data_IF_387262572106
#
_entry.id   IF_387262572106
#
_cell.length_a   1.000
_cell.length_b   1.000
_cell.length_c   1.000
_cell.angle_alpha   90.00
_cell.angle_beta   90.00
_cell.angle_gamma   90.00
#
_symmetry.space_group_name_H-M   'P 1'
#
loop_
_entity.id
_entity.type
_entity.pdbx_description
1 polymer ?
#
# COMPACT_ATOMS: atom_id res chain seq x y z
N UNK A 1 -13.08 -11.58 -11.04
CA UNK A 1 -12.06 -11.82 -10.21
C UNK A 1 -11.38 -11.64 -9.58
N UNK A 2 -11.01 -10.47 -8.97
CA UNK A 2 -9.44 -10.04 -8.81
C UNK A 2 -8.86 -10.51 -7.46
N UNK A 3 -8.29 -10.92 -7.23
CA UNK A 3 -7.20 -11.97 -6.37
C UNK A 3 -6.04 -10.68 -5.70
N UNK A 4 -5.75 -9.85 -5.01
CA UNK A 4 -5.32 -8.82 -4.36
C UNK A 4 -4.69 -9.59 -3.28
N UNK A 5 -3.72 -9.61 -3.47
CA UNK A 5 -2.77 -10.24 -2.14
C UNK A 5 -1.46 -10.46 -2.88
N UNK A 6 -1.01 -8.97 -3.78
CA UNK A 6 0.55 -9.15 -4.00
C UNK A 6 1.46 -8.08 -3.32
N UNK A 7 2.30 -7.82 -2.30
CA UNK A 7 3.39 -6.78 -1.99
C UNK A 7 4.52 -7.52 -3.58
N UNK A 8 4.15 -6.93 -4.45
CA UNK A 8 4.94 -6.37 -5.55
C UNK A 8 5.44 -5.47 -5.27
N UNK A 9 7.30 -5.74 -4.99
CA UNK A 9 8.48 -4.94 -4.50
C UNK A 9 9.36 -4.76 -6.15
N UNK A 10 8.89 -3.70 -7.09
CA UNK A 10 9.52 -3.59 -8.07
C UNK A 10 10.63 -2.56 -7.55
N UNK A 11 11.82 -3.19 -6.81
CA UNK A 11 13.01 -2.50 -6.66
C UNK A 11 14.13 -3.17 -7.73
N UNK A 12 14.64 -2.61 -8.19
CA UNK A 12 15.62 -3.04 -9.62
C UNK A 12 16.26 -4.55 -9.55
N UNK A 13 16.12 -5.46 -8.41
CA UNK A 13 16.75 -6.38 -7.85
C UNK A 13 15.50 -7.90 -7.93
N UNK A 14 15.19 -8.03 -9.24
CA UNK A 14 13.99 -9.08 -8.86
C UNK A 14 14.40 -10.67 -8.50
N UNK A 15 14.43 -10.55 -7.41
CA UNK A 15 13.75 -11.74 -6.95
C UNK A 15 12.40 -12.01 -7.07
N UNK A 16 11.98 -12.20 -7.99
CA UNK A 16 10.48 -13.16 -8.22
C UNK A 16 9.72 -13.54 -7.37
N UNK A 17 9.63 -13.50 -6.05
CA UNK A 17 8.98 -14.29 -4.98
C UNK A 17 7.62 -13.41 -4.49
N UNK A 18 6.44 -14.51 -4.48
CA UNK A 18 4.79 -14.22 -4.26
C UNK A 18 4.91 -14.69 -2.70
N UNK A 19 4.37 -14.03 -1.94
CA UNK A 19 4.17 -13.98 -0.76
C UNK A 19 2.75 -13.14 -0.08
N UNK A 20 1.86 -13.92 0.69
CA UNK A 20 0.40 -13.49 1.08
C UNK A 20 0.12 -13.17 2.15
N UNK A 21 -0.12 -11.89 2.10
CA UNK A 21 -0.50 -11.71 3.43
C UNK A 21 -2.00 -11.14 4.05
N UNK A 22 -2.73 -11.90 4.87
CA UNK A 22 -4.26 -11.83 4.30
C UNK A 22 -4.45 -11.29 5.88
N UNK A 23 -3.82 -10.83 6.87
CA UNK A 23 -4.38 -9.83 7.53
C UNK A 23 -5.28 -8.56 7.65
N UNK A 24 -6.32 -8.00 8.57
CA UNK A 24 -6.98 -6.38 8.02
C UNK A 24 -6.28 -5.51 8.72
N UNK A 25 -5.06 -5.38 8.90
CA UNK A 25 -3.68 -4.53 9.16
C UNK A 25 -3.65 -3.21 7.86
N UNK A 26 -2.60 -1.99 8.24
CA UNK A 26 -1.99 -1.83 7.40
C UNK A 26 -0.11 -2.35 7.20
N UNK A 27 -0.52 -2.43 5.59
CA UNK A 27 1.21 -2.88 5.42
C UNK A 27 1.75 -1.83 4.47
N UNK A 28 3.21 -1.68 4.86
CA UNK A 28 3.57 -1.01 4.11
C UNK A 28 3.74 -1.80 2.94
N UNK A 29 3.76 -1.04 1.27
CA UNK A 29 3.95 -1.74 0.07
C UNK A 29 5.26 -1.56 -0.52
N UNK A 30 5.76 -0.25 -0.16
CA UNK A 30 7.35 0.24 -0.19
C UNK A 30 7.62 1.65 0.25
N UNK A 31 8.50 1.92 0.86
CA UNK A 31 9.44 3.39 0.82
C UNK A 31 11.12 2.99 0.21
N UNK A 32 11.57 4.31 0.67
CA UNK A 32 12.73 4.38 0.44
C UNK A 32 13.57 3.24 1.01
N UNK A 33 14.95 2.45 1.33
CA UNK A 33 15.73 2.39 2.19
C UNK A 33 16.38 2.92 2.47
N UNK A 34 17.10 3.87 1.48
CA UNK A 34 17.99 5.06 2.42
C UNK A 34 17.11 6.62 2.16
N UNK A 35 16.88 6.77 3.34
CA UNK A 35 16.55 8.57 3.37
C UNK A 35 17.38 9.70 2.27
N UNK A 36 18.57 9.02 2.52
CA UNK A 36 19.20 10.04 2.16
C UNK A 36 19.61 10.02 0.18
N UNK A 37 18.83 9.07 -0.67
CA UNK A 37 18.93 9.46 -2.05
C UNK A 37 18.25 10.56 -2.49
N UNK A 38 19.20 11.04 -3.68
CA UNK A 38 18.11 12.59 -4.49
C UNK A 38 16.59 12.12 -4.73
N UNK A 39 16.08 11.04 -4.35
CA UNK A 39 14.37 10.93 -3.95
C UNK A 39 13.93 11.27 -3.23
N UNK A 40 12.97 11.95 -3.09
CA UNK A 40 12.29 12.38 -2.02
C UNK A 40 11.46 11.31 -1.08
N UNK A 41 11.62 11.51 -0.05
CA UNK A 41 11.47 9.88 1.14
C UNK A 41 9.53 10.01 1.16
N UNK A 42 9.29 8.97 0.52
CA UNK A 42 7.39 8.57 0.45
C UNK A 42 7.26 7.18 1.00
N UNK A 43 6.05 7.31 1.40
CA UNK A 43 5.31 5.81 1.75
C UNK A 43 4.36 5.48 0.76
N UNK A 44 4.29 4.08 0.44
CA UNK A 44 3.10 3.30 -0.07
C UNK A 44 2.88 2.37 0.79
N UNK A 45 1.47 2.67 1.27
CA UNK A 45 0.74 1.49 2.82
C UNK A 45 -0.55 1.49 1.94
N UNK A 46 -0.86 0.14 2.40
CA UNK A 46 -2.12 -0.76 2.09
C UNK A 46 -2.99 -0.43 3.32
N UNK A 47 -4.27 -0.49 3.40
CA UNK A 47 -5.24 -0.71 4.16
C UNK A 47 -5.78 -1.89 3.97
N UNK A 48 -5.87 -3.11 4.84
CA UNK A 48 -6.42 -4.30 4.13
C UNK A 48 -7.46 -4.26 5.14
N UNK A 49 -8.75 -5.27 4.71
CA UNK A 49 -10.18 -5.34 5.56
C UNK A 49 -10.54 -6.78 4.99
N UNK A 50 -11.34 -7.83 5.91
CA UNK A 50 -12.15 -8.71 5.83
C UNK A 50 -13.59 -8.25 5.42
N UNK A 51 -13.65 -8.86 4.35
CA UNK A 51 -15.16 -8.43 3.71
C UNK A 51 -16.48 -9.52 3.71
N UNK A 52 -17.26 -9.64 4.54
CA UNK A 52 -18.49 -10.63 4.52
C UNK A 52 -17.97 -11.27 5.62
N UNK A 53 -18.69 -12.86 5.62
CA UNK A 53 -18.35 -13.81 6.24
C UNK A 53 -16.78 -14.13 6.22
N UNK A 54 -16.03 -14.37 5.64
CA UNK A 54 -14.91 -14.79 4.84
C UNK A 54 -13.61 -14.47 5.57
N UNK A 55 -12.97 -14.41 6.93
CA UNK A 55 -11.90 -14.04 7.12
C UNK A 55 -10.80 -14.40 7.07
N UNK A 56 -10.66 -15.52 6.37
CA UNK A 56 -9.66 -16.04 6.03
C UNK A 56 -8.75 -15.27 4.81
N UNK A 57 -8.86 -14.45 3.99
CA UNK A 57 -8.60 -13.20 2.85
C UNK A 57 -9.14 -11.98 3.40
N UNK A 58 -8.34 -11.04 3.12
CA UNK A 58 -7.73 -9.87 3.71
C UNK A 58 -8.52 -9.17 1.69
N UNK A 59 -8.54 -7.76 1.73
CA UNK A 59 -8.82 -7.35 0.67
C UNK A 59 -8.66 -5.70 0.73
N UNK A 60 -7.76 -4.87 -0.05
CA UNK A 60 -7.19 -3.41 -0.05
C UNK A 60 -8.36 -2.76 0.33
N UNK A 61 -8.83 -1.90 1.44
CA UNK A 61 -9.63 -0.83 1.32
C UNK A 61 -9.09 0.42 0.89
N UNK A 62 -8.12 0.47 1.02
CA UNK A 62 -7.32 1.87 0.63
C UNK A 62 -6.33 1.81 0.49
N UNK A 63 -5.43 2.44 -0.82
CA UNK A 63 -4.02 3.02 -0.59
C UNK A 63 -3.41 4.13 -0.08
N UNK A 64 -2.74 4.11 0.68
CA UNK A 64 -2.27 5.80 1.35
C UNK A 64 -0.59 6.26 0.64
N UNK A 65 -0.70 6.81 0.16
CA UNK A 65 1.08 7.56 -0.46
C UNK A 65 0.99 8.95 0.42
N UNK A 66 2.32 8.57 1.30
CA UNK A 66 2.77 10.07 1.36
C UNK A 66 3.98 10.53 0.94
N UNK A 67 4.28 11.72 0.47
CA UNK A 67 5.02 12.21 -0.08
C UNK A 67 5.32 13.51 -0.34
N UNK A 68 6.60 13.99 0.90
CA UNK A 68 6.84 15.98 1.05
C UNK A 68 5.16 16.35 1.40
N UNK A 69 5.21 15.80 2.97
CA UNK A 69 4.37 16.68 3.36
C UNK A 69 2.41 16.54 3.29
N UNK A 70 2.42 15.59 1.67
CA UNK A 70 1.41 15.41 1.38
C UNK A 70 0.82 14.38 1.31
N UNK A 71 -0.76 13.53 1.48
CA UNK A 71 -1.01 12.22 1.71
C UNK A 71 -2.26 12.29 0.80
N UNK A 72 -2.61 11.14 0.15
CA UNK A 72 -3.09 11.04 -1.33
C UNK A 72 -3.89 9.44 -0.45
N UNK A 73 -5.41 9.73 -0.85
CA UNK A 73 -5.63 8.28 -0.28
C UNK A 73 -6.35 8.02 -1.27
N UNK A 74 -6.40 6.57 -2.11
CA UNK A 74 -7.53 5.98 -2.79
C UNK A 74 -7.95 5.03 -2.25
N UNK A 75 -9.07 5.06 -2.19
CA UNK A 75 -10.01 4.72 -1.54
C UNK A 75 -11.03 3.79 -2.64
N UNK A 76 -11.66 2.90 -2.21
CA UNK A 76 -12.90 1.83 -2.73
C UNK A 76 -14.14 2.90 -3.54
N UNK A 77 -14.58 2.62 -4.66
CA UNK A 77 -15.47 3.44 -5.69
C UNK A 77 -14.67 4.70 -6.18
N UNK A 78 -13.31 4.25 -6.88
CA UNK A 78 -12.68 5.45 -7.46
C UNK A 78 -12.76 6.75 -6.10
N UNK A 79 -12.73 6.63 -5.21
CA UNK A 79 -12.25 7.83 -4.36
C UNK A 79 -11.23 7.90 -4.00
N UNK A 80 -11.04 9.54 -3.96
CA UNK A 80 -9.38 9.99 -4.37
C UNK A 80 -9.73 11.17 -3.16
N UNK A 81 -8.95 11.07 -1.89
CA UNK A 81 -8.59 12.01 -0.68
C UNK A 81 -7.09 12.96 -1.28
N UNK A 82 -6.98 13.83 -0.98
CA UNK A 82 -5.62 14.88 -0.65
C UNK A 82 -5.54 15.62 0.15
N UNK A 83 -4.88 15.66 1.23
CA UNK A 83 -4.40 16.65 2.08
C UNK A 83 -2.80 17.07 1.94
N UNK A 84 -2.89 17.89 2.38
CA UNK A 84 -1.08 18.55 3.00
C UNK A 84 -1.25 18.61 4.42
N UNK A 85 0.07 17.97 5.24
CA UNK A 85 0.37 18.87 6.39
C UNK A 85 0.97 19.93 6.61
N UNK A 86 0.31 20.77 7.06
CA UNK A 86 0.88 22.00 7.29
C UNK A 86 1.93 22.10 8.65
#
# INVERSE_FOLDING_TARGET
QWHVSQAVIPTNDLRKQVHHYMGACSYTLTKPCNSSSDLPYFTVDTQNEHRGSNKKVSYIRAVVINVNGVTVILGKGRTVQVSMKQ
#
